data_IF_488651251690
#
_entry.id   IF_488651251690
#
_cell.length_a   1.000
_cell.length_b   1.000
_cell.length_c   1.000
_cell.angle_alpha   90.00
_cell.angle_beta   90.00
_cell.angle_gamma   90.00
#
_symmetry.space_group_name_H-M   'P 1'
#
loop_
_entity.id
_entity.type
_entity.pdbx_description
1 polymer ?
#
# COMPACT_ATOMS: atom_id res chain seq x y z
N UNK A 1 19.89 9.05 -2.15
CA UNK A 1 20.36 8.86 -0.56
C UNK A 1 19.56 7.28 -0.29
N UNK A 2 18.55 6.74 -0.80
CA UNK A 2 18.06 4.88 -0.76
C UNK A 2 18.23 4.16 -1.30
N UNK A 3 19.49 4.29 -2.51
CA UNK A 3 20.48 3.43 -3.49
C UNK A 3 21.44 2.98 -2.94
N UNK A 4 21.91 3.56 -2.31
CA UNK A 4 23.37 3.06 -1.29
C UNK A 4 22.59 2.39 0.00
N UNK A 5 21.41 2.40 0.11
CA UNK A 5 20.58 1.87 1.25
C UNK A 5 20.43 0.16 1.43
N UNK A 6 21.62 -0.41 0.63
CA UNK A 6 21.23 -1.82 0.08
C UNK A 6 21.27 -3.41 1.03
N UNK A 7 21.37 -2.73 2.16
CA UNK A 7 21.26 -3.78 3.43
C UNK A 7 20.19 -3.73 4.12
N UNK A 8 19.11 -2.46 3.60
CA UNK A 8 17.90 -2.74 4.29
C UNK A 8 16.82 -3.95 3.98
N UNK A 9 16.32 -4.63 5.13
CA UNK A 9 15.60 -5.78 4.99
C UNK A 9 14.25 -5.12 5.06
N UNK A 10 13.70 -4.38 5.99
CA UNK A 10 12.30 -4.03 6.75
C UNK A 10 12.45 -2.12 6.23
N UNK A 11 11.15 -1.65 5.41
CA UNK A 11 11.11 -0.11 5.68
C UNK A 11 9.50 -0.13 5.92
N UNK A 12 9.51 0.74 6.93
CA UNK A 12 8.20 1.53 7.36
C UNK A 12 8.19 3.18 6.98
N UNK A 13 6.97 3.41 6.12
CA UNK A 13 6.46 4.38 5.75
C UNK A 13 5.64 4.81 5.84
N UNK A 14 5.69 6.23 6.61
CA UNK A 14 4.17 7.09 7.11
C UNK A 14 4.35 8.06 6.90
N UNK A 15 3.68 8.48 5.99
CA UNK A 15 3.11 9.38 5.65
C UNK A 15 1.77 10.48 6.76
N UNK A 16 2.03 11.10 7.24
CA UNK A 16 0.88 12.17 8.01
C UNK A 16 0.50 13.20 7.35
N UNK A 17 -1.04 13.31 6.92
CA UNK A 17 -1.20 14.78 6.21
C UNK A 17 -1.83 15.41 7.23
N UNK A 18 -1.34 16.55 7.33
CA UNK A 18 -2.41 18.06 8.11
C UNK A 18 -2.74 18.69 6.86
N UNK A 19 -4.25 18.62 7.61
CA UNK A 19 -5.23 19.40 6.60
C UNK A 19 -4.94 20.47 6.22
N UNK A 20 -4.35 20.92 5.10
CA UNK A 20 -4.14 22.26 4.32
C UNK A 20 -5.10 22.44 3.39
N UNK A 21 -6.33 23.13 3.09
CA UNK A 21 -7.34 23.80 2.27
C UNK A 21 -6.76 23.54 0.90
N UNK A 22 -6.14 22.70 0.26
CA UNK A 22 -5.55 22.43 -1.01
C UNK A 22 -5.00 21.27 -1.13
N UNK A 23 -6.08 20.69 -1.83
CA UNK A 23 -6.21 18.94 -1.68
C UNK A 23 -5.26 18.39 -2.45
N UNK A 24 -4.28 18.61 -2.62
CA UNK A 24 -2.98 18.46 -3.84
C UNK A 24 -2.02 17.41 -3.03
N UNK A 25 -2.22 16.09 -3.00
CA UNK A 25 -1.35 15.50 -2.16
C UNK A 25 0.06 15.55 -3.38
N UNK A 26 1.40 15.60 -2.50
CA UNK A 26 2.88 14.94 -3.24
C UNK A 26 2.99 13.71 -3.68
N UNK A 27 3.54 14.15 -4.92
CA UNK A 27 3.88 13.11 -5.71
C UNK A 27 4.83 12.34 -5.24
N UNK A 28 5.02 10.95 -4.67
CA UNK A 28 5.51 10.45 -3.81
C UNK A 28 6.11 9.22 -4.96
N UNK A 29 7.67 9.63 -4.85
CA UNK A 29 8.51 9.40 -6.00
C UNK A 29 8.74 7.43 -5.05
N UNK A 30 8.18 6.59 -5.03
CA UNK A 30 8.28 5.31 -4.36
C UNK A 30 9.17 4.46 -5.41
N UNK A 31 9.46 4.79 -6.48
CA UNK A 31 10.10 4.13 -7.72
C UNK A 31 11.94 4.14 -6.98
N UNK A 32 12.11 4.93 -5.82
CA UNK A 32 13.24 4.94 -5.32
C UNK A 32 13.40 3.61 -4.15
N UNK A 33 12.03 2.55 -3.86
CA UNK A 33 12.35 1.91 -3.80
C UNK A 33 12.16 0.46 -4.66
N UNK A 34 11.98 1.07 -5.97
CA UNK A 34 11.89 0.14 -6.79
C UNK A 34 14.08 -0.60 -7.15
N UNK A 35 14.07 -2.02 -7.56
CA UNK A 35 14.94 -2.67 -7.40
C UNK A 35 15.53 -2.90 -6.13
N UNK A 36 15.32 -2.46 -5.11
CA UNK A 36 16.16 -2.65 -3.58
C UNK A 36 16.40 -4.00 -3.49
N UNK A 37 17.66 -4.64 -3.51
CA UNK A 37 17.60 -6.20 -3.49
C UNK A 37 17.75 -6.34 -2.28
N UNK A 38 17.41 -6.31 -1.12
CA UNK A 38 17.07 -6.85 0.59
C UNK A 38 16.05 -6.74 0.95
N UNK A 39 15.20 -5.87 0.34
CA UNK A 39 13.96 -5.71 0.83
C UNK A 39 12.87 -6.21 0.83
N UNK A 40 12.88 -7.20 2.11
CA UNK A 40 11.72 -8.32 2.19
C UNK A 40 10.61 -7.45 3.13
N UNK A 41 10.31 -7.07 3.76
CA UNK A 41 9.06 -6.57 4.46
C UNK A 41 9.06 -4.56 4.20
N UNK A 42 7.86 -4.25 3.73
CA UNK A 42 7.14 -3.30 3.61
C UNK A 42 5.93 -2.74 4.06
N UNK A 43 6.20 -1.82 4.63
CA UNK A 43 5.41 -1.35 6.41
C UNK A 43 4.39 0.43 5.73
N UNK A 44 3.63 0.25 4.99
CA UNK A 44 2.74 1.71 4.62
C UNK A 44 1.41 2.12 5.39
N UNK A 45 1.25 2.86 5.13
CA UNK A 45 -0.04 3.66 5.51
C UNK A 45 -0.91 3.87 4.60
N UNK A 46 -2.69 3.43 4.49
CA UNK A 46 -3.37 3.38 3.11
C UNK A 46 -3.15 4.75 2.54
N UNK A 47 -2.66 5.88 3.25
CA UNK A 47 -2.63 7.65 2.35
C UNK A 47 -1.70 6.93 1.50
N UNK A 48 -0.67 6.14 1.40
CA UNK A 48 0.10 5.93 0.96
C UNK A 48 -0.08 5.38 -0.11
N UNK A 49 -0.91 4.23 -0.64
CA UNK A 49 -1.89 3.70 -1.38
C UNK A 49 -2.72 4.32 -2.46
N UNK A 50 -3.45 5.64 -1.66
CA UNK A 50 -3.97 6.89 -2.38
C UNK A 50 -3.06 7.31 -3.40
N UNK A 51 -2.26 7.31 -2.83
CA UNK A 51 -0.91 8.93 -3.56
C UNK A 51 -0.09 8.03 -4.45
N UNK A 52 -0.32 6.64 -4.63
CA UNK A 52 0.38 5.46 -5.59
C UNK A 52 -0.88 5.79 -6.44
N UNK A 53 -0.25 6.46 -7.95
CA UNK A 53 -0.68 6.25 -8.78
C UNK A 53 -0.18 5.27 -9.65
N UNK A 54 -0.30 4.46 -9.66
CA UNK A 54 0.59 2.86 -10.37
C UNK A 54 0.33 2.73 -11.91
N UNK A 55 -0.68 3.43 -12.56
CA UNK A 55 -0.99 3.22 -13.92
C UNK A 55 0.40 3.56 -14.81
N UNK A 56 1.16 4.50 -13.95
CA UNK A 56 2.61 4.66 -14.54
C UNK A 56 3.99 3.78 -13.99
N UNK A 57 3.61 3.00 -13.32
CA UNK A 57 5.21 2.39 -12.71
C UNK A 57 4.66 1.08 -12.32
N UNK A 58 5.68 0.31 -12.74
CA UNK A 58 5.59 -1.37 -12.36
C UNK A 58 6.25 -0.89 -10.80
N UNK A 59 5.69 -0.89 -10.01
CA UNK A 59 6.37 -1.28 -8.54
C UNK A 59 6.52 -2.39 -8.53
N UNK A 60 7.66 -2.60 -8.70
CA UNK A 60 8.59 -3.79 -8.32
C UNK A 60 9.89 -4.09 -7.30
N UNK A 61 10.04 -4.87 -5.75
CA UNK A 61 10.66 -4.64 -5.69
C UNK A 61 11.01 -6.15 -5.31
N UNK A 62 12.17 -6.79 -5.53
CA UNK A 62 12.37 -7.97 -5.84
C UNK A 62 12.44 -9.32 -5.39
N UNK A 63 12.66 -8.27 -4.28
CA UNK A 63 12.71 -10.04 -2.65
C UNK A 63 11.65 -9.54 -1.57
N UNK A 64 10.83 -8.71 -2.01
CA UNK A 64 9.22 -8.20 -1.71
C UNK A 64 8.72 -9.09 -0.92
N UNK A 65 8.64 -10.13 0.57
CA UNK A 65 7.93 -11.30 0.57
C UNK A 65 6.65 -11.45 1.77
N UNK A 66 6.83 -9.87 2.15
CA UNK A 66 5.15 -9.29 2.95
C UNK A 66 5.51 -7.39 2.59
N UNK A 67 4.24 -7.11 2.78
CA UNK A 67 3.32 -6.42 3.40
C UNK A 67 2.33 -6.01 4.09
N UNK A 68 2.76 -4.59 4.52
CA UNK A 68 1.96 -4.49 5.88
C UNK A 68 1.24 -2.76 5.78
N UNK A 69 0.20 -3.15 5.22
CA UNK A 69 -1.13 -1.74 4.80
C UNK A 69 -1.27 -1.35 6.26
N UNK A 70 -1.42 -0.63 6.64
CA UNK A 70 -2.84 0.40 7.70
C UNK A 70 -3.08 1.45 7.34
N UNK A 71 -4.88 0.99 7.39
CA UNK A 71 -5.72 1.72 6.52
C UNK A 71 -6.34 2.30 7.85
N UNK A 72 -6.37 3.91 7.66
CA UNK A 72 -6.94 5.02 8.77
C UNK A 72 -8.26 5.06 8.41
N UNK A 73 -8.41 5.82 6.64
CA UNK A 73 -9.66 6.48 6.29
C UNK A 73 -9.32 6.22 4.79
N UNK A 74 -9.90 5.44 3.62
CA UNK A 74 -10.02 5.22 2.81
C UNK A 74 -10.67 6.50 2.03
N UNK A 75 -9.71 7.60 1.48
CA UNK A 75 -10.46 8.49 0.61
C UNK A 75 -10.36 8.36 -0.73
N UNK A 76 -9.95 7.69 -1.84
CA UNK A 76 -10.05 6.71 -2.33
C UNK A 76 -9.74 5.23 -2.53
N UNK A 77 -11.02 4.79 -2.18
CA UNK A 77 -11.06 2.98 -2.78
C UNK A 77 -10.48 2.42 -3.37
N UNK A 78 -11.09 2.97 -5.08
CA UNK A 78 -10.59 1.84 -6.14
C UNK A 78 -9.81 2.22 -6.31
N UNK A 79 -9.07 3.37 -6.35
CA UNK A 79 -6.97 3.66 -6.48
C UNK A 79 -6.73 2.82 -5.65
N UNK A 80 -7.12 2.79 -4.30
CA UNK A 80 -6.26 1.73 -3.21
C UNK A 80 -6.41 0.33 -4.15
N UNK A 81 -7.65 0.17 -4.48
CA UNK A 81 -8.10 -1.41 -4.35
C UNK A 81 -6.82 -1.58 -5.97
N UNK A 82 -7.26 -0.84 -6.84
CA UNK A 82 -6.19 -1.01 -7.98
C UNK A 82 -4.92 -0.98 -7.57
N UNK A 83 -4.17 -0.28 -6.13
CA UNK A 83 -2.64 -0.17 -6.20
C UNK A 83 -2.41 -1.75 -5.56
N UNK A 84 -3.15 -2.37 -4.69
CA UNK A 84 -2.97 -3.63 -4.00
C UNK A 84 -2.79 -4.78 -5.26
N UNK A 85 -3.81 -4.68 -5.97
CA UNK A 85 -4.16 -5.75 -7.43
C UNK A 85 -2.56 -5.84 -8.21
N UNK A 86 -2.07 -4.29 -8.25
CA UNK A 86 -0.93 -4.13 -9.07
C UNK A 86 0.20 -4.37 -8.22
N UNK A 87 0.24 -4.24 -6.85
CA UNK A 87 1.19 -4.98 -5.73
C UNK A 87 1.47 -6.07 -5.86
N UNK A 88 0.58 -7.02 -6.03
CA UNK A 88 0.36 -8.45 -6.02
C UNK A 88 0.80 -9.07 -7.61
N UNK A 89 0.15 -8.22 -8.34
CA UNK A 89 0.66 -8.76 -9.49
C UNK A 89 2.02 -8.66 -10.24
N UNK A 90 2.61 -7.52 -9.56
CA UNK A 90 4.37 -7.17 -10.00
C UNK A 90 5.15 -8.01 -8.77
N UNK A 91 4.93 -7.99 -7.70
CA UNK A 91 5.33 -8.48 -6.70
C UNK A 91 5.86 -10.22 -6.63
N UNK A 92 6.46 -10.98 -7.41
CA UNK A 92 6.43 -12.72 -7.80
C UNK A 92 6.52 -13.30 -6.31
N UNK A 93 7.50 -12.60 -5.38
CA UNK A 93 7.65 -13.18 -4.26
C UNK A 93 7.23 -13.01 -3.20
N UNK A 94 6.20 -12.22 -3.11
CA UNK A 94 5.13 -11.55 -2.07
C UNK A 94 4.12 -13.02 -1.51
N UNK A 95 4.32 -13.20 -0.34
CA UNK A 95 3.55 -14.73 -0.11
C UNK A 95 2.60 -13.66 1.31
N UNK A 96 2.87 -12.83 2.08
CA UNK A 96 1.70 -11.92 2.87
C UNK A 96 1.49 -10.82 2.41
N UNK A 97 0.44 -10.19 2.51
CA UNK A 97 -0.53 -9.09 2.05
C UNK A 97 -0.69 -8.94 3.58
N UNK A 98 -0.95 -8.36 4.73
CA UNK A 98 -1.53 -7.79 5.96
C UNK A 98 -2.19 -6.82 5.98
N UNK A 99 -3.65 -6.56 6.36
CA UNK A 99 -4.32 -5.55 6.32
C UNK A 99 -4.77 -4.88 7.51
N UNK A 100 -4.12 -4.07 8.44
CA UNK A 100 -4.59 -3.38 9.20
C UNK A 100 -5.02 -2.23 8.89
N UNK A 101 -6.61 -2.55 10.32
CA UNK A 101 -7.62 -1.50 10.15
C UNK A 101 -7.29 -0.41 11.40
N UNK A 102 -7.65 0.45 11.11
CA UNK A 102 -7.08 1.51 12.60
C UNK A 102 -9.17 1.86 12.98
N UNK A 103 -9.16 1.21 13.83
CA UNK A 103 -10.42 1.68 14.12
C UNK A 103 -10.37 3.27 15.07
N UNK A 104 -10.45 4.46 13.22
CA UNK A 104 -11.24 5.60 14.03
C UNK A 104 -12.08 6.00 13.02
N UNK A 105 -12.90 7.12 13.86
CA UNK A 105 -14.46 7.55 12.96
C UNK A 105 -14.08 8.00 11.11
N UNK A 106 -14.53 7.04 10.61
CA UNK A 106 -14.68 6.79 9.22
C UNK A 106 -15.54 8.15 8.93
N UNK A 107 -15.22 9.10 7.98
CA UNK A 107 -15.66 10.57 8.09
C UNK A 107 -16.48 10.18 6.56
N UNK A 108 -16.90 9.07 5.74
CA UNK A 108 -16.86 8.58 4.87
C UNK A 108 -17.14 6.68 5.15
N UNK A 109 -18.99 7.02 5.12
CA UNK A 109 -19.03 5.57 5.22
C UNK A 109 -19.31 4.85 4.04
N UNK A 110 -19.75 5.52 3.37
CA UNK A 110 -19.87 4.88 1.85
C UNK A 110 -18.46 4.35 1.13
N UNK A 111 -17.35 5.33 1.22
CA UNK A 111 -16.11 5.00 0.90
C UNK A 111 -15.37 3.14 1.73
N UNK A 112 -15.91 3.65 3.08
CA UNK A 112 -15.16 2.71 3.77
C UNK A 112 -16.09 1.17 3.70
N UNK A 113 -17.56 1.42 2.88
CA UNK A 113 -18.40 -0.02 2.53
C UNK A 113 -17.35 -0.49 1.21
N UNK A 114 -17.38 0.49 0.65
CA UNK A 114 -16.60 0.35 -0.90
C UNK A 114 -15.44 -0.17 -1.07
N UNK A 115 -14.57 0.32 -0.09
CA UNK A 115 -13.35 -0.45 0.33
C UNK A 115 -12.97 -1.86 1.07
N UNK A 116 -14.02 -1.80 1.78
CA UNK A 116 -14.62 -3.13 2.63
C UNK A 116 -15.00 -4.21 1.73
N UNK A 117 -15.58 -4.26 0.87
CA UNK A 117 -16.11 -4.86 -0.17
C UNK A 117 -15.00 -5.32 -1.22
N UNK A 118 -14.26 -4.53 -1.61
CA UNK A 118 -13.11 -4.54 -2.25
C UNK A 118 -11.99 -5.53 -1.93
N UNK A 119 -11.87 -5.04 -0.74
CA UNK A 119 -11.30 -5.85 0.25
C UNK A 119 -11.78 -7.45 0.56
N UNK A 120 -12.74 -7.56 0.74
CA UNK A 120 -12.72 -8.75 0.33
C UNK A 120 -12.79 -9.75 -0.54
N UNK A 121 -13.28 -9.01 -1.91
CA UNK A 121 -13.25 -9.61 -3.08
C UNK A 121 -11.64 -9.45 -3.81
N UNK A 122 -11.26 -8.82 -3.33
CA UNK A 122 -9.31 -8.72 -3.22
C UNK A 122 -9.16 -9.90 -2.66
N UNK A 123 -9.46 -10.66 -1.71
CA UNK A 123 -8.66 -11.83 -0.58
C UNK A 123 -9.33 -13.11 -1.30
N UNK A 124 -10.40 -12.89 -1.94
CA UNK A 124 -10.86 -13.81 -2.36
C UNK A 124 -10.10 -14.09 -3.76
N UNK A 125 -10.08 -13.56 -4.44
CA UNK A 125 -8.95 -13.61 -5.50
C UNK A 125 -7.94 -14.01 -5.38
N UNK A 126 -7.09 -13.78 -4.08
CA UNK A 126 -6.02 -13.94 -3.52
C UNK A 126 -5.20 -14.43 -2.27
N UNK A 127 -7.00 -15.87 -2.30
CA UNK A 127 -6.88 -16.67 -1.27
C UNK A 127 -5.32 -17.38 -1.00
N UNK A 128 -5.03 -17.25 0.57
CA UNK A 128 -3.74 -17.86 1.16
C UNK A 128 -2.65 -16.67 0.79
N UNK A 129 -2.72 -15.75 0.19
CA UNK A 129 -1.35 -14.56 0.65
C UNK A 129 -1.37 -13.26 0.78
N UNK A 130 -3.17 -12.67 1.18
CA UNK A 130 -3.79 -11.84 1.76
C UNK A 130 -4.47 -12.09 2.70
N UNK A 131 -4.68 -11.46 4.49
CA UNK A 131 -4.71 -11.25 5.25
C UNK A 131 -5.15 -10.12 6.01
N UNK A 132 -6.21 -9.97 6.54
CA UNK A 132 -7.00 -9.32 7.65
C UNK A 132 -6.34 -9.36 8.94
N UNK A 133 -5.72 -8.12 10.07
CA UNK A 133 -5.31 -8.32 11.15
C UNK A 133 -5.31 -7.38 12.00
#
# INVERSE_FOLDING_TARGET
MLQHAVEVKHLEVMVELYPRLNDQFPDIDLVLFNSHPKLCKFEINGIVLEMLSLEDYLFVIPCLEEVMITVRSPLNPEQSLSTLECLVKYNARLRRVRLRRMGRTMHNLKAADVFSQGILKFMDKNSGKVFIK
#
